data_IF_578930028517
#
_entry.id   IF_578930028517
#
_cell.length_a   1.000
_cell.length_b   1.000
_cell.length_c   1.000
_cell.angle_alpha   90.00
_cell.angle_beta   90.00
_cell.angle_gamma   90.00
#
_symmetry.space_group_name_H-M   'P 1'
#
loop_
_entity.id
_entity.type
_entity.pdbx_description
1 polymer ?
#
# COMPACT_ATOMS: atom_id res chain seq x y z
N UNK A 1 85.69 -59.54 74.98
CA UNK A 1 86.19 -57.68 75.05
C UNK A 1 84.97 -56.96 75.57
N UNK A 2 83.96 -56.38 75.58
CA UNK A 2 83.17 -55.60 76.39
C UNK A 2 83.24 -55.57 77.64
N UNK A 3 82.61 -56.76 77.60
CA UNK A 3 82.20 -57.61 79.56
C UNK A 3 83.96 -57.60 80.38
N UNK A 4 84.81 -57.79 78.88
CA UNK A 4 86.35 -58.28 79.85
C UNK A 4 86.74 -56.74 80.20
N UNK A 5 86.99 -55.92 79.44
CA UNK A 5 86.97 -54.74 79.94
C UNK A 5 86.46 -54.52 81.28
N UNK A 6 85.43 -54.41 81.47
CA UNK A 6 84.17 -54.10 82.32
C UNK A 6 85.07 -55.09 83.89
N UNK A 7 85.19 -56.15 83.36
CA UNK A 7 85.89 -56.63 84.64
C UNK A 7 87.17 -55.86 84.73
N UNK A 8 88.17 -55.86 84.08
CA UNK A 8 89.24 -54.81 84.25
C UNK A 8 89.29 -53.73 84.83
N UNK A 9 88.50 -52.85 84.54
CA UNK A 9 87.94 -51.67 85.77
C UNK A 9 87.43 -52.44 86.54
N UNK A 10 86.62 -52.83 86.99
CA UNK A 10 86.02 -53.14 88.08
C UNK A 10 87.50 -53.69 89.06
N UNK A 11 88.06 -54.75 88.94
CA UNK A 11 89.20 -55.51 89.59
C UNK A 11 90.36 -54.44 89.55
N UNK A 12 91.05 -53.41 88.33
CA UNK A 12 91.41 -52.31 89.07
C UNK A 12 91.50 -51.48 90.05
N UNK A 13 89.97 -51.01 90.27
CA UNK A 13 89.21 -50.63 91.05
C UNK A 13 89.70 -50.67 92.86
N UNK A 14 89.19 -51.50 92.73
CA UNK A 14 88.82 -52.70 94.04
C UNK A 14 90.95 -52.79 94.36
N UNK A 15 91.68 -53.11 93.55
CA UNK A 15 93.27 -52.93 93.82
C UNK A 15 93.51 -51.75 94.37
N UNK A 16 92.68 -50.61 93.24
CA UNK A 16 93.64 -49.33 94.08
C UNK A 16 92.66 -49.12 95.30
N UNK A 17 91.69 -49.58 95.79
CA UNK A 17 91.08 -49.40 96.85
C UNK A 17 92.23 -49.69 97.99
N UNK A 18 92.27 -50.91 97.70
CA UNK A 18 93.72 -51.88 98.75
C UNK A 18 94.68 -50.88 99.01
N UNK A 19 95.37 -50.69 97.48
CA UNK A 19 96.35 -49.78 97.81
C UNK A 19 96.27 -48.39 98.34
N UNK A 20 95.29 -47.75 97.87
CA UNK A 20 95.14 -46.32 98.75
C UNK A 20 95.02 -46.72 100.27
N UNK A 21 94.04 -47.81 100.78
CA UNK A 21 93.94 -48.07 102.08
C UNK A 21 95.32 -48.45 102.89
N UNK A 22 96.07 -49.22 102.59
CA UNK A 22 97.48 -49.83 102.24
C UNK A 22 98.37 -48.21 103.08
N UNK A 23 98.52 -47.20 101.65
CA UNK A 23 98.98 -46.38 101.86
C UNK A 23 98.38 -44.68 103.20
N UNK A 24 97.04 -45.41 103.47
CA UNK A 24 96.87 -44.55 104.74
C UNK A 24 96.99 -45.19 106.13
N UNK A 25 97.09 -46.13 106.05
CA UNK A 25 96.94 -47.11 107.30
C UNK A 25 98.90 -46.85 107.54
N UNK A 26 99.67 -46.84 106.82
CA UNK A 26 100.63 -46.89 106.72
C UNK A 26 101.12 -45.51 107.23
N UNK A 27 100.38 -44.18 107.23
CA UNK A 27 101.04 -42.66 107.58
C UNK A 27 101.59 -43.02 108.79
N UNK A 28 102.54 -42.50 109.08
CA UNK A 28 103.63 -41.99 110.09
C UNK A 28 104.74 -43.00 111.00
N UNK A 29 104.43 -44.35 110.23
CA UNK A 29 105.33 -45.55 110.59
C UNK A 29 105.83 -46.37 109.78
N UNK A 30 106.28 -45.41 108.35
CA UNK A 30 106.89 -46.19 107.51
C UNK A 30 108.37 -45.09 106.99
N UNK A 31 109.41 -45.71 106.57
CA UNK A 31 110.41 -45.11 105.81
C UNK A 31 109.80 -44.02 104.80
N UNK A 32 110.05 -43.04 104.09
CA UNK A 32 110.15 -42.18 102.96
C UNK A 32 109.93 -42.85 102.20
N UNK A 33 111.11 -43.52 101.73
CA UNK A 33 111.18 -44.42 100.44
C UNK A 33 110.16 -45.04 100.04
N UNK A 34 109.85 -45.97 101.37
CA UNK A 34 108.76 -46.95 101.13
C UNK A 34 106.87 -46.73 101.07
N UNK A 35 107.06 -45.27 101.63
CA UNK A 35 105.96 -44.53 101.23
C UNK A 35 105.90 -43.58 99.44
N UNK A 36 106.87 -42.86 99.19
CA UNK A 36 107.07 -42.77 97.74
C UNK A 36 106.93 -44.33 96.81
N UNK A 37 107.53 -45.39 97.20
CA UNK A 37 107.27 -46.13 95.94
C UNK A 37 105.61 -46.64 96.10
N UNK A 38 104.90 -46.71 97.35
CA UNK A 38 103.74 -47.12 97.15
C UNK A 38 102.76 -46.20 96.45
N UNK A 39 103.11 -45.23 96.86
CA UNK A 39 102.61 -43.96 96.34
C UNK A 39 102.81 -43.77 94.82
N UNK A 40 103.76 -44.33 94.06
CA UNK A 40 103.95 -44.12 92.64
C UNK A 40 103.42 -44.98 91.65
N UNK A 41 102.91 -46.49 92.79
CA UNK A 41 102.42 -47.99 92.52
C UNK A 41 101.03 -47.52 92.38
N UNK A 42 100.60 -46.63 93.21
CA UNK A 42 99.10 -46.04 93.35
C UNK A 42 98.93 -45.36 91.98
N UNK A 43 99.43 -44.35 91.79
CA UNK A 43 99.11 -43.38 90.84
C UNK A 43 99.39 -44.30 89.42
N UNK A 44 100.45 -45.12 89.23
CA UNK A 44 100.37 -45.98 88.18
C UNK A 44 99.40 -46.90 88.29
N UNK A 45 98.71 -47.54 88.69
CA UNK A 45 97.40 -48.00 88.67
C UNK A 45 96.15 -47.40 88.82
N UNK A 46 95.70 -45.69 89.02
CA UNK A 46 94.90 -44.89 88.66
C UNK A 46 95.22 -44.77 87.13
N UNK A 47 96.58 -44.37 86.65
CA UNK A 47 96.60 -44.21 85.52
C UNK A 47 96.11 -45.54 84.46
N UNK A 48 96.14 -46.76 85.03
CA UNK A 48 96.04 -47.81 84.07
C UNK A 48 94.43 -48.31 84.73
N UNK A 49 93.97 -47.66 85.16
CA UNK A 49 92.61 -47.54 85.54
C UNK A 49 91.64 -46.81 84.32
N UNK A 50 92.46 -45.26 84.11
CA UNK A 50 92.04 -44.45 83.33
C UNK A 50 92.21 -45.07 81.84
N UNK A 51 92.65 -45.82 81.70
CA UNK A 51 93.43 -46.52 80.40
C UNK A 51 91.62 -47.38 79.99
N UNK A 52 91.64 -47.89 80.82
CA UNK A 52 90.36 -49.05 80.70
C UNK A 52 89.15 -48.49 80.44
N UNK A 53 89.55 -47.60 81.61
CA UNK A 53 87.77 -46.79 81.73
C UNK A 53 87.31 -46.00 80.19
N UNK A 54 88.83 -45.51 79.46
CA UNK A 54 88.58 -45.01 78.20
C UNK A 54 88.41 -45.93 76.85
N UNK A 55 89.09 -46.92 76.93
CA UNK A 55 88.69 -48.25 76.23
C UNK A 55 87.22 -49.05 76.24
N UNK A 56 86.77 -48.81 77.48
CA UNK A 56 85.73 -48.82 77.92
C UNK A 56 84.35 -48.29 77.37
N UNK A 57 85.16 -46.73 77.44
CA UNK A 57 83.97 -46.11 76.53
C UNK A 57 84.26 -46.00 74.95
N UNK A 58 85.24 -45.55 74.49
CA UNK A 58 85.25 -45.95 73.01
C UNK A 58 84.98 -47.38 72.48
N UNK A 59 85.19 -48.49 73.26
CA UNK A 59 83.93 -49.74 72.93
C UNK A 59 82.66 -49.39 72.88
N UNK A 60 81.84 -48.63 73.48
CA UNK A 60 80.96 -48.56 74.07
C UNK A 60 80.14 -47.71 73.23
N UNK A 61 80.94 -46.83 72.82
CA UNK A 61 80.40 -45.85 71.62
C UNK A 61 81.07 -46.10 70.06
N UNK A 62 81.80 -47.20 70.01
CA UNK A 62 82.10 -48.61 68.56
C UNK A 62 80.29 -49.45 68.45
N UNK A 63 80.31 -50.00 69.34
CA UNK A 63 78.71 -50.65 69.85
C UNK A 63 77.08 -49.89 69.19
N UNK A 64 77.59 -48.76 69.55
CA UNK A 64 75.94 -47.74 69.44
C UNK A 64 76.41 -47.35 68.58
N UNK A 65 77.15 -46.58 67.81
CA UNK A 65 77.46 -46.35 66.40
C UNK A 65 77.05 -47.50 65.71
N UNK A 66 77.70 -48.94 66.04
CA UNK A 66 77.41 -50.18 65.13
C UNK A 66 75.82 -50.36 64.99
N UNK A 67 75.32 -50.31 66.03
CA UNK A 67 73.30 -50.38 66.44
C UNK A 67 72.61 -49.21 65.26
N UNK A 68 73.59 -48.34 65.79
CA UNK A 68 72.74 -47.53 64.86
C UNK A 68 72.76 -47.42 62.81
N UNK A 69 73.76 -47.83 63.01
CA UNK A 69 74.18 -48.19 61.76
C UNK A 69 73.33 -49.65 60.89
N UNK A 70 73.33 -50.54 61.74
CA UNK A 70 72.18 -51.49 61.85
C UNK A 70 70.63 -51.48 61.87
N UNK A 71 70.21 -50.42 62.47
CA UNK A 71 68.96 -49.75 62.71
C UNK A 71 68.86 -49.24 61.14
N UNK A 72 69.55 -47.83 60.79
CA UNK A 72 69.54 -47.40 59.20
C UNK A 72 69.26 -48.36 58.35
N UNK A 73 70.44 -49.60 58.78
CA UNK A 73 70.28 -50.49 57.52
C UNK A 73 69.11 -51.43 56.89
N UNK A 74 68.26 -51.54 57.90
CA UNK A 74 66.99 -52.13 58.66
C UNK A 74 65.98 -51.46 57.63
N UNK A 75 65.88 -50.15 57.96
CA UNK A 75 65.26 -49.40 57.49
C UNK A 75 65.37 -49.22 56.22
N UNK A 76 66.66 -49.28 55.63
CA UNK A 76 66.65 -49.38 54.09
C UNK A 76 66.64 -50.34 53.42
N UNK A 77 66.19 -51.14 54.44
CA UNK A 77 66.13 -52.74 53.69
C UNK A 77 64.25 -52.31 53.56
N UNK A 78 63.82 -52.41 54.49
CA UNK A 78 62.29 -51.95 54.69
C UNK A 78 61.88 -51.50 53.84
N UNK A 79 62.68 -50.12 53.66
CA UNK A 79 61.67 -48.90 52.12
C UNK A 79 61.86 -49.50 51.03
N UNK A 80 63.40 -50.44 50.94
CA UNK A 80 63.23 -50.84 49.32
C UNK A 80 62.34 -52.21 48.89
N UNK A 81 61.73 -53.19 50.32
CA UNK A 81 60.72 -54.18 49.94
C UNK A 81 59.31 -53.08 49.69
N UNK A 82 59.26 -52.23 50.39
CA UNK A 82 57.91 -51.65 49.72
C UNK A 82 58.28 -50.70 48.51
N UNK A 83 59.23 -50.30 48.63
CA UNK A 83 59.66 -49.70 47.10
C UNK A 83 59.66 -50.84 45.72
N UNK A 84 59.67 -51.69 46.06
CA UNK A 84 59.64 -53.06 44.80
C UNK A 84 58.10 -53.64 45.19
N UNK A 85 57.28 -53.51 46.57
CA UNK A 85 56.28 -54.04 45.82
C UNK A 85 55.43 -52.86 44.94
N UNK A 86 55.22 -51.61 45.14
CA UNK A 86 54.83 -50.59 44.49
C UNK A 86 55.23 -50.62 42.89
N UNK A 87 56.47 -51.12 42.63
CA UNK A 87 56.59 -51.20 41.48
C UNK A 87 56.46 -52.34 40.78
N UNK A 88 56.14 -53.20 41.54
CA UNK A 88 55.66 -54.49 40.91
C UNK A 88 54.54 -54.23 40.02
N UNK A 89 53.23 -53.56 41.81
CA UNK A 89 52.15 -53.31 41.44
C UNK A 89 51.69 -52.58 40.31
N UNK A 90 52.26 -51.29 40.02
CA UNK A 90 52.51 -50.62 38.56
C UNK A 90 52.80 -51.29 37.41
N UNK A 91 53.57 -52.46 37.55
CA UNK A 91 53.98 -52.88 36.70
C UNK A 91 52.76 -54.02 35.78
N UNK A 92 52.37 -54.50 37.46
CA UNK A 92 50.96 -55.68 37.13
C UNK A 92 49.96 -54.68 36.55
N UNK A 93 49.45 -53.60 36.66
CA UNK A 93 48.63 -52.64 36.33
C UNK A 93 48.66 -51.92 35.08
N UNK A 94 50.18 -52.18 34.78
CA UNK A 94 50.63 -51.47 33.39
C UNK A 94 49.68 -51.87 32.12
N UNK A 95 49.32 -53.06 31.96
CA UNK A 95 48.68 -53.74 30.21
C UNK A 95 47.34 -54.04 30.51
N UNK A 96 46.47 -53.66 31.83
CA UNK A 96 45.35 -53.38 31.46
C UNK A 96 45.10 -51.97 31.30
N UNK A 97 45.52 -51.02 31.75
CA UNK A 97 45.65 -49.51 31.36
C UNK A 97 46.00 -49.29 29.73
N UNK A 98 46.94 -49.94 29.15
CA UNK A 98 47.66 -50.12 28.01
C UNK A 98 46.11 -50.57 27.02
N UNK A 99 46.04 -51.72 27.25
CA UNK A 99 44.61 -52.68 26.60
C UNK A 99 43.16 -51.23 26.46
N UNK A 100 43.30 -50.48 27.39
CA UNK A 100 42.13 -49.55 27.89
C UNK A 100 42.28 -48.17 27.01
N UNK A 101 43.18 -48.00 27.26
CA UNK A 101 44.19 -47.11 25.80
C UNK A 101 44.21 -47.09 24.41
N UNK A 102 44.57 -48.48 24.28
CA UNK A 102 44.43 -48.79 22.94
C UNK A 102 42.27 -48.91 22.49
N UNK A 103 41.79 -49.59 23.42
CA UNK A 103 40.57 -49.53 22.91
C UNK A 103 39.99 -47.89 22.76
N UNK A 104 40.04 -47.35 23.73
CA UNK A 104 39.53 -46.01 23.44
C UNK A 104 40.24 -45.20 22.21
N UNK A 105 41.82 -45.47 21.61
CA UNK A 105 41.97 -44.60 20.63
C UNK A 105 41.17 -45.77 19.58
N UNK A 106 40.74 -46.74 19.44
CA UNK A 106 40.68 -47.69 18.14
C UNK A 106 39.20 -47.11 18.41
N UNK A 107 37.99 -46.68 19.67
CA UNK A 107 36.53 -46.13 19.32
C UNK A 107 36.79 -44.88 18.56
N UNK A 108 37.87 -43.74 19.08
CA UNK A 108 37.59 -42.74 18.70
C UNK A 108 38.19 -42.71 17.04
N UNK A 109 38.83 -43.25 16.75
CA UNK A 109 38.97 -43.82 15.32
C UNK A 109 37.89 -43.87 14.46
N UNK A 110 37.07 -44.84 15.29
CA UNK A 110 35.69 -45.44 14.49
C UNK A 110 34.94 -44.16 14.24
N UNK A 111 34.96 -43.65 15.52
CA UNK A 111 34.22 -42.12 15.85
C UNK A 111 34.09 -41.28 14.66
N UNK A 112 35.67 -41.23 14.38
CA UNK A 112 36.01 -39.74 13.69
C UNK A 112 35.65 -40.31 12.13
N UNK A 113 35.85 -41.56 11.50
CA UNK A 113 35.38 -41.89 10.51
C UNK A 113 34.10 -41.94 9.96
N UNK A 114 32.99 -42.29 11.24
CA UNK A 114 31.81 -42.25 10.81
C UNK A 114 31.47 -40.52 10.58
N UNK A 115 32.17 -39.93 11.60
CA UNK A 115 32.00 -38.56 11.24
C UNK A 115 31.96 -37.83 10.33
N UNK A 116 33.64 -38.21 9.57
CA UNK A 116 34.10 -37.88 8.36
C UNK A 116 32.98 -38.21 7.31
N UNK A 117 32.41 -39.42 7.28
CA UNK A 117 31.30 -40.12 6.26
C UNK A 117 30.13 -38.75 6.27
N UNK A 118 29.65 -38.64 7.37
CA UNK A 118 28.43 -37.98 7.90
C UNK A 118 28.35 -36.76 7.29
N UNK A 119 30.12 -35.74 7.37
CA UNK A 119 30.13 -34.58 6.97
C UNK A 119 30.20 -34.84 5.76
N UNK A 120 30.93 -35.58 4.56
CA UNK A 120 30.77 -36.07 3.29
C UNK A 120 29.10 -35.82 2.98
N UNK A 121 28.53 -36.50 3.24
CA UNK A 121 27.40 -36.71 2.84
C UNK A 121 26.23 -35.42 3.00
N UNK A 122 26.38 -34.96 3.88
CA UNK A 122 26.03 -33.59 4.25
C UNK A 122 26.46 -32.77 3.36
N UNK A 123 27.84 -32.82 3.12
CA UNK A 123 28.03 -31.67 2.04
C UNK A 123 28.26 -32.17 0.66
N UNK A 124 27.52 -33.08 0.11
CA UNK A 124 27.10 -33.20 -1.05
C UNK A 124 25.30 -33.15 -1.28
N UNK A 125 24.45 -33.55 -0.09
CA UNK A 125 23.46 -32.71 0.14
C UNK A 125 23.19 -31.71 0.26
N UNK A 126 23.67 -30.84 0.88
CA UNK A 126 24.16 -29.19 0.49
C UNK A 126 24.00 -28.94 -0.80
N UNK A 127 25.17 -29.24 -1.34
CA UNK A 127 25.63 -29.12 -2.82
C UNK A 127 24.77 -29.10 -3.65
N UNK A 128 23.48 -30.50 -3.86
CA UNK A 128 22.25 -30.81 -4.88
C UNK A 128 21.47 -29.91 -4.13
N UNK A 129 20.84 -29.47 -2.83
CA UNK A 129 20.18 -28.52 -2.21
C UNK A 129 20.51 -26.79 -3.35
N UNK A 130 21.79 -26.67 -3.29
CA UNK A 130 21.86 -25.28 -3.57
C UNK A 130 21.72 -25.50 -5.00
N UNK A 131 22.34 -26.33 -5.84
CA UNK A 131 22.13 -26.10 -7.23
C UNK A 131 20.48 -26.72 -7.23
N UNK A 132 19.37 -27.28 -6.45
CA UNK A 132 18.02 -26.82 -7.45
C UNK A 132 17.27 -25.35 -6.89
N UNK A 133 18.01 -25.06 -5.52
CA UNK A 133 17.44 -23.88 -4.94
C UNK A 133 18.37 -22.73 -6.46
N UNK A 134 19.43 -22.88 -6.91
CA UNK A 134 19.64 -21.72 -8.12
C UNK A 134 18.76 -22.24 -8.98
N UNK A 135 18.16 -22.87 -9.76
CA UNK A 135 17.68 -23.48 -10.39
C UNK A 135 16.48 -22.66 -10.20
N UNK A 136 15.48 -22.90 -9.19
CA UNK A 136 14.35 -22.70 -8.59
C UNK A 136 14.29 -20.93 -8.77
N UNK A 137 15.66 -20.43 -8.55
CA UNK A 137 15.48 -18.83 -8.93
C UNK A 137 15.92 -18.57 -10.11
N UNK A 138 16.40 -19.14 -10.70
CA UNK A 138 16.60 -19.00 -12.58
C UNK A 138 15.11 -19.26 -12.79
N UNK A 139 14.56 -19.68 -12.90
CA UNK A 139 13.20 -20.23 -13.38
C UNK A 139 12.19 -19.16 -12.91
N UNK A 140 12.35 -18.99 -11.85
CA UNK A 140 11.22 -17.73 -10.97
C UNK A 140 11.58 -16.42 -11.86
N UNK A 141 13.06 -16.18 -12.13
CA UNK A 141 13.33 -14.92 -12.74
C UNK A 141 12.86 -14.58 -14.02
N UNK A 142 13.40 -15.83 -14.56
CA UNK A 142 12.56 -16.10 -16.20
C UNK A 142 11.21 -15.88 -16.21
N UNK A 143 10.03 -16.16 -15.46
CA UNK A 143 9.02 -16.47 -15.00
C UNK A 143 8.24 -14.51 -14.77
N UNK A 144 9.22 -14.27 -14.23
CA UNK A 144 8.65 -12.71 -13.80
C UNK A 144 9.18 -11.92 -15.01
N UNK A 145 10.07 -12.08 -15.57
CA UNK A 145 10.56 -11.55 -16.97
C UNK A 145 9.43 -11.66 -18.01
N UNK A 146 9.07 -12.70 -18.06
CA UNK A 146 8.51 -13.17 -19.35
C UNK A 146 7.00 -13.03 -18.75
N UNK A 147 6.65 -12.67 -17.87
CA UNK A 147 5.01 -11.97 -17.29
C UNK A 147 4.44 -11.42 -18.90
N UNK A 148 3.38 -11.49 -19.34
CA UNK A 148 2.82 -10.76 -20.36
C UNK A 148 2.65 -10.04 -19.58
N UNK A 149 2.89 -8.35 -20.44
CA UNK A 149 2.51 -7.06 -19.73
C UNK A 149 1.07 -7.32 -19.63
N UNK A 150 0.43 -6.62 -19.02
CA UNK A 150 -1.06 -6.32 -18.86
C UNK A 150 -1.44 -5.57 -19.72
N UNK A 151 -2.48 -5.32 -20.77
CA UNK A 151 -2.73 -4.40 -21.13
C UNK A 151 -4.41 -3.81 -20.72
N UNK A 152 -3.25 -2.06 -20.67
CA UNK A 152 -4.92 -1.35 -19.18
C UNK A 152 -5.79 -1.03 -20.51
N UNK A 153 -6.73 -1.16 -20.19
CA UNK A 153 -7.78 -0.56 -21.03
C UNK A 153 -8.69 0.97 -20.29
N UNK A 154 -7.74 1.87 -20.56
CA UNK A 154 -8.44 3.17 -20.21
C UNK A 154 -9.49 3.52 -20.82
N UNK A 155 -10.90 2.99 -20.29
CA UNK A 155 -12.43 2.97 -20.24
C UNK A 155 -12.96 4.15 -19.73
N UNK A 156 -13.10 5.71 -20.59
CA UNK A 156 -14.05 6.61 -20.38
C UNK A 156 -15.27 6.46 -20.10
N UNK A 157 -16.35 7.57 -19.90
CA UNK A 157 -17.71 7.52 -20.32
C UNK A 157 -18.50 7.27 -21.79
N UNK A 158 -17.44 7.68 -22.68
CA UNK A 158 -17.86 7.68 -24.11
C UNK A 158 -17.45 6.36 -24.31
N UNK A 159 -16.86 5.18 -23.67
CA UNK A 159 -16.87 3.80 -23.62
C UNK A 159 -18.09 2.78 -23.69
N UNK A 160 -18.86 3.55 -22.48
CA UNK A 160 -19.95 3.21 -22.06
C UNK A 160 -21.57 3.26 -23.12
N UNK A 161 -21.67 2.18 -23.98
CA UNK A 161 -22.99 2.71 -25.25
C UNK A 161 -23.75 3.17 -24.62
N UNK A 162 -24.52 2.97 -23.71
CA UNK A 162 -25.73 3.57 -23.31
C UNK A 162 -25.95 5.30 -22.62
N UNK A 163 -24.29 5.39 -22.17
CA UNK A 163 -23.87 7.12 -22.11
C UNK A 163 -23.77 7.75 -23.34
N UNK A 164 -23.25 7.01 -24.66
CA UNK A 164 -23.12 7.73 -25.83
C UNK A 164 -24.45 7.44 -26.57
N UNK A 165 -25.40 6.53 -26.36
CA UNK A 165 -26.93 6.56 -27.23
C UNK A 165 -27.55 7.62 -26.43
N UNK A 166 -27.46 7.89 -24.87
CA UNK A 166 -28.09 8.94 -24.30
C UNK A 166 -27.47 9.88 -24.82
N UNK A 167 -26.59 10.76 -25.07
CA UNK A 167 -26.05 12.05 -25.29
C UNK A 167 -26.03 12.02 -26.83
N UNK A 168 -26.03 11.41 -28.14
CA UNK A 168 -26.42 11.23 -29.08
C UNK A 168 -27.85 12.15 -29.28
N UNK A 169 -28.57 10.90 -28.65
CA UNK A 169 -30.37 11.48 -28.25
C UNK A 169 -30.48 13.04 -28.14
N UNK A 170 -29.60 13.43 -27.06
CA UNK A 170 -29.93 14.69 -26.79
C UNK A 170 -29.26 15.46 -27.38
N UNK A 171 -28.32 15.39 -27.97
CA UNK A 171 -27.65 16.11 -28.92
C UNK A 171 -28.89 16.61 -30.09
N UNK A 172 -29.26 15.57 -30.62
CA UNK A 172 -29.93 15.26 -32.01
C UNK A 172 -31.66 16.29 -31.29
N UNK A 173 -32.16 15.96 -29.77
CA UNK A 173 -32.94 16.67 -29.75
C UNK A 173 -33.02 18.31 -29.20
N UNK A 174 -31.24 18.83 -29.01
CA UNK A 174 -31.07 20.18 -29.09
C UNK A 174 -31.04 20.58 -30.09
N UNK A 175 -30.14 19.92 -31.22
CA UNK A 175 -30.54 20.17 -32.83
C UNK A 175 -32.33 20.67 -33.09
N UNK A 176 -32.74 19.80 -32.81
CA UNK A 176 -34.16 20.18 -33.30
C UNK A 176 -35.07 21.52 -32.21
N UNK A 177 -34.54 21.26 -31.24
CA UNK A 177 -34.74 22.77 -30.29
C UNK A 177 -34.38 23.86 -30.54
N UNK A 178 -33.22 23.97 -31.49
CA UNK A 178 -32.69 25.27 -31.90
C UNK A 178 -33.69 25.67 -33.77
N UNK A 179 -33.73 24.80 -34.11
CA UNK A 179 -34.00 25.19 -35.46
C UNK A 179 -35.37 25.60 -35.26
N UNK A 180 -36.43 24.42 -35.23
CA UNK A 180 -38.22 24.58 -34.97
C UNK A 180 -38.71 25.54 -34.18
N UNK A 181 -38.24 26.55 -33.46
CA UNK A 181 -38.70 28.06 -32.87
C UNK A 181 -38.99 29.03 -34.16
N UNK A 182 -37.65 28.91 -34.87
CA UNK A 182 -37.38 29.99 -36.09
C UNK A 182 -39.02 29.77 -37.02
N UNK A 183 -39.42 28.39 -36.83
CA UNK A 183 -40.39 27.80 -38.27
C UNK A 183 -41.96 28.68 -37.64
N UNK A 184 -41.77 28.24 -36.22
CA UNK A 184 -42.92 28.60 -35.38
C UNK A 184 -43.49 30.02 -35.48
N UNK A 185 -42.74 30.63 -34.98
CA UNK A 185 -42.22 32.21 -35.12
C UNK A 185 -42.86 32.67 -36.59
N UNK A 186 -42.14 32.00 -37.85
CA UNK A 186 -42.80 32.19 -38.17
C UNK A 186 -44.12 31.81 -39.52
N UNK A 187 -44.64 30.99 -38.83
CA UNK A 187 -46.34 30.46 -38.88
C UNK A 187 -47.20 31.26 -37.87
N UNK A 188 -46.40 32.16 -36.44
CA UNK A 188 -47.00 33.07 -36.02
C UNK A 188 -46.79 34.08 -36.28
N UNK A 189 -46.69 34.99 -37.24
CA UNK A 189 -46.21 35.75 -37.78
C UNK A 189 -47.27 35.92 -38.60
N UNK A 190 -47.37 34.89 -39.79
CA UNK A 190 -48.14 34.82 -40.76
C UNK A 190 -49.59 34.97 -40.17
N UNK A 191 -49.62 34.05 -39.65
CA UNK A 191 -51.24 33.86 -38.81
C UNK A 191 -51.38 35.27 -37.94
N UNK A 192 -50.96 35.69 -37.03
CA UNK A 192 -51.22 36.89 -36.51
C UNK A 192 -51.41 38.16 -37.71
N UNK A 193 -50.48 38.42 -38.62
CA UNK A 193 -50.59 38.97 -40.09
C UNK A 193 -51.92 39.06 -40.55
N UNK A 194 -52.79 37.56 -40.98
CA UNK A 194 -53.78 37.36 -41.62
C UNK A 194 -54.72 37.88 -40.52
N UNK A 195 -54.96 37.25 -39.57
CA UNK A 195 -55.97 37.73 -38.57
C UNK A 195 -55.73 39.02 -38.38
N UNK A 196 -55.01 40.03 -38.46
CA UNK A 196 -55.14 41.19 -38.06
C UNK A 196 -55.65 41.85 -39.24
N UNK A 197 -55.08 41.86 -40.67
CA UNK A 197 -55.17 42.40 -41.91
C UNK A 197 -56.44 42.24 -41.81
N UNK A 198 -57.51 40.77 -41.61
CA UNK A 198 -58.52 40.44 -41.82
C UNK A 198 -59.86 41.26 -40.64
N UNK A 199 -59.39 41.53 -38.83
CA UNK A 199 -59.83 42.12 -37.93
C UNK A 199 -59.73 44.08 -38.81
N UNK A 200 -58.46 44.34 -39.26
CA UNK A 200 -58.29 45.84 -39.67
C UNK A 200 -59.47 46.13 -40.98
N UNK A 201 -59.27 45.30 -42.24
CA UNK A 201 -60.56 45.50 -43.24
C UNK A 201 -62.11 45.20 -42.86
N UNK A 202 -62.29 44.50 -41.80
CA UNK A 202 -63.62 43.98 -41.22
C UNK A 202 -63.95 45.56 -40.35
N UNK A 203 -62.77 46.05 -39.72
CA UNK A 203 -63.40 47.56 -39.43
C UNK A 203 -63.02 48.96 -40.30
N UNK A 204 -62.52 48.35 -41.29
CA UNK A 204 -62.48 49.98 -42.57
C UNK A 204 -62.81 50.75 -42.44
N UNK A 205 -64.42 51.16 -42.63
CA UNK A 205 -64.91 51.82 -42.51
C UNK A 205 -64.82 52.74 -40.43
N UNK A 206 -64.93 52.22 -39.97
CA UNK A 206 -64.89 52.49 -38.26
C UNK A 206 -63.54 53.32 -38.27
N UNK A 207 -62.30 52.94 -39.12
CA UNK A 207 -61.37 53.28 -39.34
C UNK A 207 -61.76 54.58 -39.91
N UNK A 208 -62.03 54.55 -41.27
CA UNK A 208 -62.60 55.91 -42.30
C UNK A 208 -62.77 56.98 -41.36
N UNK A 209 -63.89 56.79 -40.26
CA UNK A 209 -64.78 57.51 -39.81
C UNK A 209 -63.96 57.96 -39.07
N UNK A 210 -62.96 57.57 -37.81
CA UNK A 210 -61.66 58.11 -37.13
C UNK A 210 -60.96 58.77 -37.42
N UNK A 211 -60.69 58.62 -39.30
CA UNK A 211 -59.61 59.42 -39.56
C UNK A 211 -59.99 60.68 -40.61
N UNK A 212 -61.61 60.73 -40.38
CA UNK A 212 -62.50 61.81 -40.95
C UNK A 212 -62.52 62.83 -39.84
N UNK A 213 -63.10 62.26 -38.65
CA UNK A 213 -62.59 62.89 -37.40
C UNK A 213 -61.28 63.35 -36.67
N UNK A 214 -60.14 63.46 -37.68
CA UNK A 214 -58.70 64.21 -37.49
C UNK A 214 -58.22 63.29 -36.53
N UNK A 215 -58.07 62.10 -36.32
CA UNK A 215 -57.59 61.02 -35.18
C UNK A 215 -55.91 60.93 -36.07
N UNK A 216 -55.04 60.99 -35.62
CA UNK A 216 -53.95 60.66 -36.02
C UNK A 216 -53.99 59.30 -36.50
N UNK A 217 -52.95 58.89 -37.35
CA UNK A 217 -52.48 57.46 -37.95
C UNK A 217 -52.19 56.50 -36.72
N UNK A 218 -51.11 57.19 -35.97
CA UNK A 218 -51.00 56.52 -34.63
C UNK A 218 -51.96 56.19 -33.67
N UNK A 219 -52.55 56.95 -33.67
CA UNK A 219 -53.81 56.88 -32.50
C UNK A 219 -54.39 56.20 -32.65
N UNK A 220 -55.08 55.27 -34.75
CA UNK A 220 -55.63 54.24 -34.89
C UNK A 220 -54.95 53.00 -34.46
N UNK A 221 -53.87 53.64 -35.04
CA UNK A 221 -53.20 51.91 -34.99
C UNK A 221 -52.64 50.86 -33.79
N UNK A 222 -52.58 52.23 -32.32
CA UNK A 222 -52.46 51.77 -31.35
C UNK A 222 -53.57 50.79 -30.50
N UNK A 223 -54.88 51.37 -30.92
CA UNK A 223 -55.44 50.60 -30.34
C UNK A 223 -55.29 48.80 -30.59
N UNK A 224 -55.16 48.77 -32.47
CA UNK A 224 -54.65 47.07 -32.52
C UNK A 224 -53.53 46.69 -32.09
N UNK A 225 -52.46 47.38 -32.26
CA UNK A 225 -51.15 47.27 -31.46
C UNK A 225 -51.24 46.38 -30.41
N UNK A 226 -52.02 47.64 -29.46
CA UNK A 226 -52.30 46.98 -28.25
C UNK A 226 -52.90 45.83 -27.55
N UNK A 227 -54.23 45.60 -28.27
CA UNK A 227 -54.96 44.40 -28.41
C UNK A 227 -53.68 42.81 -28.85
N UNK A 228 -53.09 43.36 -30.02
CA UNK A 228 -51.80 42.40 -30.45
C UNK A 228 -51.52 42.06 -29.37
N UNK A 229 -50.57 43.26 -28.56
CA UNK A 229 -49.26 42.83 -27.64
C UNK A 229 -50.43 42.05 -26.46
N UNK A 230 -51.48 42.69 -25.78
CA UNK A 230 -52.16 41.84 -24.82
C UNK A 230 -52.16 40.50 -24.72
N UNK A 231 -52.96 40.34 -26.19
CA UNK A 231 -53.38 38.73 -26.89
C UNK A 231 -51.61 37.70 -26.50
N UNK A 232 -50.56 38.62 -27.48
CA UNK A 232 -49.43 37.80 -27.18
C UNK A 232 -48.80 37.63 -25.60
N UNK A 233 -48.82 38.68 -25.07
CA UNK A 233 -48.26 38.62 -23.92
C UNK A 233 -49.09 37.62 -22.92
N UNK A 234 -50.53 37.30 -22.93
CA UNK A 234 -50.99 36.02 -22.00
C UNK A 234 -50.99 35.02 -22.76
N UNK A 235 -50.35 35.19 -24.13
CA UNK A 235 -50.61 33.66 -24.76
C UNK A 235 -49.10 33.24 -24.61
N UNK A 236 -48.04 34.08 -24.55
CA UNK A 236 -46.93 33.71 -24.27
C UNK A 236 -46.57 33.56 -22.50
N UNK A 237 -47.02 33.91 -21.51
CA UNK A 237 -47.22 33.33 -20.07
C UNK A 237 -47.82 32.07 -20.02
N UNK A 238 -49.33 31.83 -20.84
CA UNK A 238 -49.30 30.76 -20.51
C UNK A 238 -48.99 29.73 -21.32
N UNK A 239 -48.24 30.16 -22.73
CA UNK A 239 -47.22 29.04 -23.20
C UNK A 239 -46.34 28.62 -22.64
N UNK A 240 -45.08 29.67 -22.20
CA UNK A 240 -43.99 29.68 -21.17
C UNK A 240 -45.21 28.55 -20.09
N UNK A 241 -45.60 28.79 -19.56
CA UNK A 241 -46.03 27.62 -17.52
C UNK A 241 -46.51 26.43 -18.33
N UNK A 242 -47.04 26.69 -19.62
CA UNK A 242 -47.20 24.70 -20.14
C UNK A 242 -46.40 24.21 -20.85
N UNK A 243 -45.66 24.63 -21.33
CA UNK A 243 -44.74 23.95 -22.14
C UNK A 243 -43.32 23.94 -21.08
N UNK A 244 -42.75 24.65 -20.21
CA UNK A 244 -42.04 23.95 -19.39
C UNK A 244 -42.01 23.39 -18.84
N UNK A 245 -43.27 23.25 -17.94
CA UNK A 245 -44.40 22.21 -17.10
C UNK A 245 -44.14 20.69 -17.94
N UNK A 246 -44.97 20.83 -18.44
CA UNK A 246 -45.25 19.69 -19.73
C UNK A 246 -43.96 18.69 -20.53
N UNK A 247 -43.90 19.85 -21.07
CA UNK A 247 -42.64 19.07 -22.16
C UNK A 247 -41.26 18.01 -21.13
N UNK A 248 -40.78 19.10 -20.16
CA UNK A 248 -39.53 18.38 -19.72
C UNK A 248 -39.92 17.09 -19.20
N UNK A 249 -41.26 17.10 -18.20
CA UNK A 249 -42.12 15.86 -17.67
C UNK A 249 -41.99 14.84 -18.55
N UNK A 250 -42.53 14.78 -19.76
CA UNK A 250 -42.86 13.96 -20.62
C UNK A 250 -41.78 13.41 -21.30
N UNK A 251 -40.69 14.17 -21.44
CA UNK A 251 -39.60 13.78 -21.96
C UNK A 251 -38.74 13.18 -21.20
N UNK A 252 -38.66 13.31 -20.15
CA UNK A 252 -37.81 12.65 -19.06
C UNK A 252 -38.50 11.58 -18.76
N UNK A 253 -39.56 10.97 -18.66
CA UNK A 253 -40.35 10.08 -18.57
C UNK A 253 -40.38 8.96 -19.52
N UNK A 254 -40.48 9.70 -20.64
CA UNK A 254 -40.08 8.86 -21.77
C UNK A 254 -38.57 8.39 -22.00
N UNK A 255 -37.56 8.96 -21.61
CA UNK A 255 -36.34 8.49 -21.57
C UNK A 255 -36.00 7.41 -20.66
N UNK A 256 -36.45 8.20 -19.04
CA UNK A 256 -36.41 6.70 -18.42
C UNK A 256 -36.98 5.51 -18.54
N UNK A 257 -37.79 5.28 -19.72
CA UNK A 257 -38.34 3.96 -20.31
C UNK A 257 -37.03 3.20 -21.04
N UNK A 258 -36.47 3.97 -21.81
CA UNK A 258 -35.31 3.27 -23.26
C UNK A 258 -34.18 3.40 -21.46
N UNK A 259 -33.93 4.28 -20.80
CA UNK A 259 -32.22 4.45 -20.79
C UNK A 259 -32.55 4.01 -18.98
N UNK A 260 -31.47 2.80 -18.38
CA UNK A 260 -31.71 2.33 -17.36
C UNK A 260 -30.96 3.57 -16.61
N UNK A 261 -31.04 3.72 -15.36
CA UNK A 261 -29.93 4.28 -14.49
C UNK A 261 -30.44 5.82 -14.62
N UNK A 262 -31.46 6.43 -15.54
CA UNK A 262 -31.55 7.78 -15.25
C UNK A 262 -32.84 8.30 -14.06
N UNK A 263 -31.79 8.31 -12.62
CA UNK A 263 -32.40 8.50 -11.42
C UNK A 263 -31.83 10.05 -11.21
N UNK A 264 -32.56 11.07 -10.46
CA UNK A 264 -32.50 12.08 -10.06
C UNK A 264 -32.52 13.37 -11.18
N UNK A 265 -33.00 12.92 -12.44
CA UNK A 265 -33.21 13.94 -13.26
C UNK A 265 -33.42 15.72 -12.67
N UNK A 266 -32.63 16.48 -12.73
CA UNK A 266 -33.01 17.69 -12.53
C UNK A 266 -33.83 18.43 -13.81
N UNK A 267 -35.01 18.95 -13.62
CA UNK A 267 -35.02 19.83 -14.88
C UNK A 267 -35.25 21.27 -13.97
N UNK A 268 -34.66 22.10 -14.77
CA UNK A 268 -34.24 23.73 -14.63
C UNK A 268 -35.08 24.01 -15.47
N UNK A 269 -36.19 25.16 -15.33
CA UNK A 269 -36.75 26.55 -15.74
C UNK A 269 -35.79 27.43 -16.23
N UNK A 270 -35.24 27.69 -17.89
CA UNK A 270 -34.61 28.41 -18.19
C UNK A 270 -35.48 29.98 -18.13
N UNK A 271 -35.00 30.71 -17.50
CA UNK A 271 -35.87 31.84 -17.68
C UNK A 271 -35.64 32.84 -18.28
N UNK A 272 -34.44 32.71 -18.96
CA UNK A 272 -33.82 33.54 -19.95
C UNK A 272 -34.08 33.21 -21.19
N UNK A 273 -33.83 32.31 -21.89
CA UNK A 273 -34.74 31.32 -22.76
C UNK A 273 -36.58 31.71 -22.91
N UNK A 274 -37.08 31.78 -21.84
CA UNK A 274 -38.52 31.79 -22.39
C UNK A 274 -38.79 33.38 -22.17
N UNK A 275 -37.60 34.56 -21.24
CA UNK A 275 -37.85 35.34 -21.76
C UNK A 275 -37.95 35.87 -22.95
N UNK A 276 -36.37 35.33 -23.97
CA UNK A 276 -36.44 35.72 -24.78
C UNK A 276 -37.44 35.52 -26.00
N UNK A 277 -37.82 34.23 -25.75
CA UNK A 277 -38.60 33.28 -26.75
C UNK A 277 -40.59 34.71 -26.51
N UNK A 278 -40.60 34.85 -25.36
CA UNK A 278 -41.52 35.67 -25.31
C UNK A 278 -41.62 37.13 -25.94
N UNK A 279 -40.29 37.72 -26.04
CA UNK A 279 -39.86 38.92 -26.72
C UNK A 279 -40.03 39.04 -27.81
N UNK A 280 -39.31 38.00 -28.67
CA UNK A 280 -39.58 37.30 -29.76
C UNK A 280 -40.75 37.33 -30.18
N UNK A 281 -41.82 36.72 -29.72
CA UNK A 281 -42.93 36.59 -29.96
C UNK A 281 -43.75 37.45 -30.15
N UNK A 282 -43.92 38.68 -29.27
CA UNK A 282 -44.24 40.24 -28.79
C UNK A 282 -43.68 40.89 -30.15
N UNK A 283 -42.13 40.99 -30.64
CA UNK A 283 -42.11 41.71 -31.51
C UNK A 283 -42.24 41.35 -32.63
N UNK A 284 -42.49 39.69 -33.12
CA UNK A 284 -43.20 38.96 -34.41
C UNK A 284 -44.35 39.73 -34.32
N UNK A 285 -45.39 39.52 -33.35
CA UNK A 285 -46.64 39.65 -33.92
C UNK A 285 -47.35 40.92 -33.91
N UNK A 286 -46.71 42.08 -32.98
CA UNK A 286 -47.06 43.86 -33.28
C UNK A 286 -45.81 44.21 -34.33
N UNK A 287 -45.15 43.45 -34.86
CA UNK A 287 -44.46 43.94 -36.08
C UNK A 287 -45.40 43.35 -37.43
N UNK A 288 -45.91 42.20 -37.53
CA UNK A 288 -46.94 41.88 -37.92
C UNK A 288 -48.03 42.55 -38.06
N UNK A 289 -48.89 42.86 -36.80
CA UNK A 289 -49.64 44.12 -36.63
C UNK A 289 -49.66 45.19 -37.14
N UNK A 290 -48.53 45.70 -36.72
CA UNK A 290 -48.27 47.06 -37.29
C UNK A 290 -48.09 47.25 -38.74
N UNK A 291 -47.56 46.35 -39.52
CA UNK A 291 -47.90 45.65 -40.78
C UNK A 291 -49.11 45.73 -41.65
N UNK A 292 -49.95 45.31 -41.00
CA UNK A 292 -51.23 45.23 -41.66
C UNK A 292 -52.21 46.69 -41.31
N UNK A 293 -51.82 47.42 -40.08
CA UNK A 293 -52.03 48.54 -39.43
C UNK A 293 -52.37 49.95 -40.88
N UNK A 294 -50.69 49.89 -41.24
CA UNK A 294 -49.49 50.78 -42.31
C UNK A 294 -50.69 50.28 -43.19
N UNK A 295 -50.91 49.26 -43.42
CA UNK A 295 -51.61 49.10 -45.14
C UNK A 295 -52.55 49.46 -45.28
N UNK A 296 -53.39 49.68 -44.35
CA UNK A 296 -55.06 50.10 -44.69
C UNK A 296 -55.03 51.86 -43.82
N UNK A 297 -54.01 51.99 -43.63
CA UNK A 297 -54.11 53.54 -42.68
C UNK A 297 -53.04 54.42 -43.97
N UNK A 298 -52.91 54.27 -44.74
CA UNK A 298 -52.42 54.54 -45.48
C UNK A 298 -53.25 55.33 -46.72
N UNK A 299 -54.38 54.39 -46.47
CA UNK A 299 -55.39 54.93 -47.29
C UNK A 299 -56.39 55.95 -46.86
N UNK A 300 -56.96 56.60 -48.01
CA UNK A 300 -57.73 57.92 -47.62
C UNK A 300 -59.07 57.66 -46.89
N UNK A 301 -59.87 58.63 -46.22
CA UNK A 301 -61.04 58.03 -45.32
C UNK A 301 -61.90 58.20 -46.36
N UNK A 302 -62.45 58.92 -47.34
CA UNK A 302 -63.41 58.55 -48.28
C UNK A 302 -63.14 57.15 -48.98
N UNK A 303 -62.22 56.26 -49.24
CA UNK A 303 -61.59 55.04 -49.76
C UNK A 303 -61.98 54.09 -48.61
N UNK A 304 -61.97 54.02 -47.17
CA UNK A 304 -61.90 53.47 -46.70
C UNK A 304 -63.40 53.40 -46.45
N UNK A 305 -63.73 54.24 -46.63
CA UNK A 305 -65.76 53.93 -46.16
C UNK A 305 -66.72 53.17 -47.65
N UNK A 306 -66.18 53.02 -48.44
CA UNK A 306 -66.17 52.00 -49.86
C UNK A 306 -66.03 50.90 -49.38
N UNK A 307 -66.86 49.55 -49.32
CA UNK A 307 -66.75 48.78 -49.99
C UNK A 307 -65.59 48.25 -50.80
N UNK A 308 -64.60 47.41 -50.01
CA UNK A 308 -63.65 46.98 -50.91
C UNK A 308 -63.73 46.25 -52.40
N UNK A 309 -63.62 47.29 -53.71
CA UNK A 309 -63.65 46.75 -54.78
C UNK A 309 -63.04 45.46 -54.74
N UNK A 310 -63.90 44.41 -55.33
CA UNK A 310 -63.15 42.70 -56.12
C UNK A 310 -62.06 43.44 -56.90
N UNK A 311 -60.91 42.43 -56.62
CA UNK A 311 -59.48 42.28 -57.24
C UNK A 311 -59.72 42.17 -58.86
N UNK A 312 -59.45 43.17 -59.43
CA UNK A 312 -59.35 42.99 -60.83
C UNK A 312 -58.64 41.32 -61.00
N UNK A 313 -59.59 40.90 -62.09
CA UNK A 313 -58.75 39.22 -62.55
C UNK A 313 -57.96 39.57 -63.76
N UNK A 314 -56.61 38.74 -63.63
CA UNK A 314 -55.49 39.31 -64.25
C UNK A 314 -55.53 37.88 -65.16
N UNK A 315 -55.16 37.48 -66.98
CA UNK A 315 -54.51 36.40 -67.12
C UNK A 315 -53.64 35.91 -66.36
N UNK A 316 -53.88 34.34 -66.54
CA UNK A 316 -52.38 33.43 -65.30
C UNK A 316 -51.84 33.00 -66.21
N UNK A 317 -50.64 32.66 -65.92
CA UNK A 317 -49.18 32.06 -66.61
C UNK A 317 -49.92 30.34 -67.15
N UNK A 318 -50.41 29.97 -66.49
CA UNK A 318 -50.99 28.75 -67.37
C UNK A 318 -52.20 28.98 -68.71
N UNK A 319 -52.19 30.27 -68.44
CA UNK A 319 -53.10 30.27 -69.84
C UNK A 319 -51.89 29.96 -70.99
N UNK A 320 -50.60 30.20 -70.47
CA UNK A 320 -49.61 30.67 -71.87
C UNK A 320 -49.19 28.95 -72.13
N UNK A 321 -49.35 28.30 -71.10
CA UNK A 321 -49.39 26.66 -71.63
C UNK A 321 -50.25 25.93 -71.47
N UNK A 322 -50.85 25.98 -73.55
CA UNK A 322 -51.54 25.38 -74.04
C UNK A 322 -51.90 24.42 -74.18
N UNK A 323 -50.64 23.49 -73.57
CA UNK A 323 -51.55 21.63 -73.66
C UNK A 323 -52.22 21.44 -72.41
N UNK A 324 -51.79 21.84 -71.15
CA UNK A 324 -52.24 21.89 -69.86
C UNK A 324 -53.63 22.73 -69.99
N UNK A 325 -53.91 23.62 -70.35
CA UNK A 325 -55.03 24.53 -70.47
C UNK A 325 -56.24 24.10 -71.67
N UNK A 326 -55.91 23.43 -72.70
CA UNK A 326 -56.85 22.87 -73.28
C UNK A 326 -57.48 21.65 -72.67
N UNK A 327 -56.66 21.20 -71.62
CA UNK A 327 -57.36 19.97 -70.77
C UNK A 327 -58.73 20.05 -69.64
N UNK A 328 -58.42 21.63 -69.50
CA UNK A 328 -58.76 21.95 -68.25
C UNK A 328 -60.29 22.51 -68.67
N UNK A 329 -61.56 21.78 -67.79
CA UNK A 329 -62.93 22.23 -67.92
C UNK A 329 -63.12 23.44 -67.36
N UNK A 330 -64.32 23.84 -68.14
CA UNK A 330 -64.87 25.48 -67.62
C UNK A 330 -64.53 25.91 -66.30
N UNK A 331 -65.06 25.26 -65.11
CA UNK A 331 -65.26 24.87 -63.73
C UNK A 331 -63.72 24.88 -63.32
N UNK A 332 -62.82 23.75 -63.54
CA UNK A 332 -61.12 23.79 -63.47
C UNK A 332 -60.27 25.28 -63.75
N UNK A 333 -60.97 25.67 -65.09
CA UNK A 333 -60.32 26.89 -65.49
C UNK A 333 -60.86 28.42 -64.78
N UNK A 334 -62.09 28.24 -64.22
CA UNK A 334 -62.35 29.05 -63.63
C UNK A 334 -61.58 29.30 -62.09
N UNK A 335 -61.63 28.11 -61.07
CA UNK A 335 -60.59 27.62 -59.65
C UNK A 335 -59.42 27.64 -59.87
N UNK A 336 -58.44 27.45 -61.21
CA UNK A 336 -57.44 28.53 -61.52
C UNK A 336 -57.13 29.23 -61.31
N UNK A 337 -58.06 30.43 -62.39
CA UNK A 337 -58.30 31.92 -62.24
C UNK A 337 -58.32 32.42 -61.38
N UNK A 338 -59.20 32.03 -59.95
CA UNK A 338 -59.25 32.45 -58.92
C UNK A 338 -58.42 31.81 -57.84
N UNK A 339 -57.74 30.94 -57.86
CA UNK A 339 -56.34 30.65 -57.33
C UNK A 339 -55.63 32.00 -57.41
N UNK A 340 -54.84 31.99 -58.51
CA UNK A 340 -54.17 33.07 -59.21
C UNK A 340 -54.61 34.40 -59.07
N UNK A 341 -55.72 34.72 -58.61
CA UNK A 341 -56.90 35.87 -58.36
C UNK A 341 -56.07 36.43 -56.70
N UNK A 342 -56.25 35.36 -56.21
CA UNK A 342 -56.05 35.42 -54.17
C UNK A 342 -54.80 35.06 -53.93
N UNK A 343 -53.65 35.31 -54.80
CA UNK A 343 -52.42 34.54 -54.55
C UNK A 343 -52.00 34.38 -52.84
N UNK A 344 -52.45 35.48 -51.93
CA UNK A 344 -51.98 35.88 -50.60
C UNK A 344 -53.07 34.63 -49.63
N UNK A 345 -54.60 34.86 -50.20
CA UNK A 345 -55.03 33.52 -49.55
C UNK A 345 -54.32 32.00 -50.12
N UNK A 346 -54.03 31.58 -51.02
CA UNK A 346 -53.61 30.62 -51.78
C UNK A 346 -51.98 29.64 -50.69
N UNK A 347 -51.30 31.01 -50.84
CA UNK A 347 -49.96 30.87 -49.74
C UNK A 347 -50.15 30.63 -48.33
N UNK A 348 -51.53 31.40 -47.87
CA UNK A 348 -51.69 31.08 -46.26
C UNK A 348 -52.44 29.55 -46.47
N UNK A 349 -53.12 29.02 -47.45
CA UNK A 349 -53.37 27.93 -47.26
C UNK A 349 -52.56 27.01 -47.43
N UNK A 350 -51.60 27.29 -48.71
CA UNK A 350 -50.29 26.16 -48.74
C UNK A 350 -49.20 25.71 -47.41
N UNK A 351 -48.78 27.43 -46.93
CA UNK A 351 -48.06 27.35 -45.67
C UNK A 351 -48.61 27.22 -43.95
N UNK A 352 -50.04 27.45 -43.88
CA UNK A 352 -50.93 27.16 -42.95
C UNK A 352 -51.70 26.22 -43.10
#
# INVERSE_FOLDING_TARGET
>A
KYKELESQVSDSAAEIERMQKELDDGKGSMSSDEYLQKSYNLIAAKATLQFYKTQLANTRNTIDNAKQQVAAAQTAVNNGGTALQDAQKKVNEAPAALEEAEKQIQDAQIELDRKNEEYEQAKQDLADELEAAQQKLEDSEDKILNVEKPTWYVLDRETIPSYTAYKSDTDGMGSIGSVFPVIFFLVAALVSLTTMTRMVEEQRTQIGTLKALGYTKGAIAAKYVLYALLATAIGSVLGVLLGESTIPLLTVNTYKLVYIGLHNTVVKPDVFDALLASLLAIICTTGATLAACYRVLSSSPALLMRPEAPKAGKRILLEKVGFIWKHLNFAQKAACRNLFRYKKRLFMTIAG
#
